data_IF_320082500057
#
_entry.id   IF_320082500057
#
_cell.length_a   1.000
_cell.length_b   1.000
_cell.length_c   1.000
_cell.angle_alpha   90.00
_cell.angle_beta   90.00
_cell.angle_gamma   90.00
#
_symmetry.space_group_name_H-M   'P 1'
#
loop_
_entity.id
_entity.type
_entity.pdbx_description
1 polymer ?
#
# COMPACT_ATOMS: atom_id res chain seq x y z
N UNK A 1 -46.42 23.31 -7.75
CA UNK A 1 -45.55 22.12 -7.28
C UNK A 1 -46.58 20.71 -6.67
N UNK A 2 -46.77 19.82 -6.82
CA UNK A 2 -46.94 18.84 -5.75
C UNK A 2 -46.28 18.24 -4.18
N UNK A 3 -46.38 17.99 -3.90
CA UNK A 3 -45.44 17.40 -2.18
C UNK A 3 -44.71 16.54 -2.83
N UNK A 4 -45.08 15.81 -3.52
CA UNK A 4 -44.35 14.83 -4.54
C UNK A 4 -42.68 15.11 -5.38
N UNK A 5 -43.11 16.57 -5.87
CA UNK A 5 -42.24 17.21 -6.57
C UNK A 5 -41.28 18.21 -5.74
N UNK A 6 -41.86 18.38 -5.04
CA UNK A 6 -40.97 19.24 -3.75
C UNK A 6 -39.75 18.28 -3.07
N UNK A 7 -40.56 16.55 -2.26
CA UNK A 7 -39.45 15.52 -2.35
C UNK A 7 -38.11 15.33 -3.24
N UNK A 8 -38.88 15.25 -4.48
CA UNK A 8 -37.92 15.16 -5.42
C UNK A 8 -36.45 15.78 -5.39
N UNK A 9 -37.04 17.62 -5.74
CA UNK A 9 -35.96 18.50 -5.26
C UNK A 9 -35.45 18.41 -4.11
N UNK A 10 -36.06 17.74 -3.21
CA UNK A 10 -35.07 18.02 -1.93
C UNK A 10 -33.73 16.91 -1.94
N UNK A 11 -34.75 15.89 -2.32
CA UNK A 11 -33.78 14.66 -2.56
C UNK A 11 -32.33 14.65 -2.96
N UNK A 12 -32.89 15.59 -4.68
CA UNK A 12 -31.67 16.01 -5.90
C UNK A 12 -30.58 16.67 -5.33
N UNK A 13 -31.32 17.68 -4.64
CA UNK A 13 -30.43 19.09 -3.72
C UNK A 13 -29.25 18.16 -2.54
N UNK A 14 -29.73 17.42 -2.26
CA UNK A 14 -28.86 16.59 -1.06
C UNK A 14 -28.16 15.70 -2.03
N UNK A 15 -28.72 14.72 -2.75
CA UNK A 15 -27.32 14.24 -3.63
C UNK A 15 -26.54 14.96 -4.70
N UNK A 16 -26.75 16.44 -4.89
CA UNK A 16 -25.49 17.27 -5.22
C UNK A 16 -24.94 17.67 -4.48
N UNK A 17 -24.86 17.90 -2.97
CA UNK A 17 -24.60 18.45 -1.84
C UNK A 17 -23.24 17.16 -1.48
N UNK A 18 -23.93 15.77 -1.25
CA UNK A 18 -23.13 14.78 -0.89
C UNK A 18 -21.89 14.66 -2.01
N UNK A 19 -22.14 14.21 -3.48
CA UNK A 19 -21.59 14.66 -4.41
C UNK A 19 -20.43 16.08 -4.04
N UNK A 20 -20.39 16.72 -4.43
CA UNK A 20 -19.86 17.82 -3.69
C UNK A 20 -18.79 17.66 -2.98
N UNK A 21 -19.23 17.24 -1.15
CA UNK A 21 -18.37 17.21 -0.48
C UNK A 21 -17.88 15.95 -0.32
N UNK A 22 -18.09 15.21 -0.95
CA UNK A 22 -17.13 13.54 -1.79
C UNK A 22 -16.38 13.93 -2.04
N UNK A 23 -16.71 14.59 -3.25
CA UNK A 23 -15.27 15.28 -4.31
C UNK A 23 -14.41 15.82 -3.30
N UNK A 24 -14.64 17.04 -2.83
CA UNK A 24 -13.71 17.40 -2.04
C UNK A 24 -12.82 16.92 -0.87
N UNK A 25 -13.44 15.59 -0.97
CA UNK A 25 -12.32 14.62 0.35
C UNK A 25 -11.84 14.33 -0.83
N UNK A 26 -12.37 13.58 -2.07
CA UNK A 26 -10.92 12.96 -2.69
C UNK A 26 -9.85 13.59 -3.07
N UNK A 27 -10.15 15.12 -3.23
CA UNK A 27 -9.01 16.41 -3.50
C UNK A 27 -8.03 16.20 -2.38
N UNK A 28 -7.98 15.83 -1.38
CA UNK A 28 -7.59 15.99 -0.22
C UNK A 28 -6.84 14.46 0.01
N UNK A 29 -7.16 13.48 -0.53
CA UNK A 29 -6.55 11.81 -0.07
C UNK A 29 -5.27 12.14 -1.09
N UNK A 30 -4.28 11.35 -0.40
CA UNK A 30 -2.90 11.00 -0.74
C UNK A 30 -2.36 9.59 -0.88
N UNK A 31 -1.49 9.30 -1.25
CA UNK A 31 -1.05 7.78 -1.94
C UNK A 31 -0.81 6.96 -0.20
N UNK A 32 -0.48 8.26 0.72
CA UNK A 32 -0.23 7.77 2.00
C UNK A 32 -1.74 6.71 2.90
N UNK A 33 -2.77 7.33 2.59
CA UNK A 33 -4.10 7.15 2.81
C UNK A 33 -4.33 5.78 2.27
N UNK A 34 -5.03 4.59 3.11
CA UNK A 34 -4.90 3.21 2.15
C UNK A 34 -5.86 3.16 1.70
N UNK A 35 -7.51 3.84 1.88
CA UNK A 35 -8.52 4.19 0.70
C UNK A 35 -7.85 4.58 -0.41
N UNK A 36 -7.07 5.25 -0.50
CA UNK A 36 -6.92 6.16 -1.74
C UNK A 36 -5.16 5.26 -2.46
N UNK A 37 -4.47 4.73 -1.85
CA UNK A 37 -3.72 3.65 -2.15
C UNK A 37 -4.10 2.50 -2.96
N UNK A 38 -5.55 2.09 -2.35
CA UNK A 38 -6.00 0.73 -2.68
C UNK A 38 -6.46 1.31 -4.38
N UNK A 39 -6.81 2.06 -5.06
CA UNK A 39 -7.46 2.78 -5.64
C UNK A 39 -6.29 2.45 -6.84
N UNK A 40 -5.34 3.24 -6.65
CA UNK A 40 -3.84 4.13 -7.24
C UNK A 40 -3.39 2.56 -7.85
N UNK A 41 -3.19 1.87 -6.83
CA UNK A 41 -2.94 0.30 -7.39
C UNK A 41 -3.44 -0.61 -8.25
N UNK A 42 -4.93 -0.71 -7.59
CA UNK A 42 -6.09 -1.34 -8.44
C UNK A 42 -5.57 -1.78 -9.64
N UNK A 43 -5.60 -2.91 -10.06
CA UNK A 43 -5.51 -3.22 -11.85
C UNK A 43 -3.97 -2.02 -12.05
N UNK A 44 -3.26 -2.12 -11.38
CA UNK A 44 -1.77 -0.86 -11.93
C UNK A 44 -0.57 -1.79 -11.42
N UNK A 45 -0.39 -3.10 -12.34
CA UNK A 45 0.64 -3.54 -11.54
C UNK A 45 2.11 -2.79 -11.99
N UNK A 46 2.28 -2.15 -13.52
CA UNK A 46 3.40 -1.50 -13.67
C UNK A 46 3.98 0.07 -12.46
N UNK A 47 2.75 0.47 -12.02
CA UNK A 47 2.60 1.56 -10.83
C UNK A 47 3.28 0.54 -9.76
N UNK A 48 2.71 -0.36 -9.19
CA UNK A 48 3.53 -1.48 -8.16
C UNK A 48 4.78 -1.79 -8.02
N UNK A 49 5.14 -2.26 -9.40
CA UNK A 49 6.70 -2.84 -9.61
C UNK A 49 7.49 -1.67 -9.65
N UNK A 50 7.40 -0.65 -10.12
CA UNK A 50 8.17 0.80 -10.36
C UNK A 50 8.28 1.08 -8.57
N UNK A 51 6.86 1.02 -8.13
CA UNK A 51 6.90 1.29 -6.36
C UNK A 51 7.74 0.13 -5.40
N UNK A 52 7.92 -0.83 -5.96
CA UNK A 52 8.38 -2.18 -5.59
C UNK A 52 10.32 -2.11 -5.58
N UNK A 53 10.32 -1.73 -6.69
CA UNK A 53 11.85 -1.54 -7.15
C UNK A 53 12.46 -0.18 -6.64
N UNK A 54 11.81 0.82 -6.01
CA UNK A 54 12.33 2.20 -5.15
C UNK A 54 12.85 1.55 -4.07
N UNK A 55 11.42 0.95 -3.62
CA UNK A 55 11.72 0.30 -2.30
C UNK A 55 12.75 -0.14 -1.69
N UNK A 56 12.60 -1.55 -2.39
CA UNK A 56 13.69 -2.54 -2.49
C UNK A 56 14.94 -2.57 -2.78
N UNK A 57 14.99 -1.70 -4.09
CA UNK A 57 16.39 -1.76 -4.27
C UNK A 57 16.70 -2.59 -5.54
N UNK A 58 15.60 -3.59 -5.79
CA UNK A 58 16.07 -5.20 -6.60
C UNK A 58 15.01 -4.34 -7.96
N UNK A 59 16.39 -3.98 -8.50
CA UNK A 59 15.60 -3.64 -10.00
C UNK A 59 15.32 -4.23 -11.03
N UNK A 60 15.55 -5.74 -11.20
CA UNK A 60 14.93 -6.62 -12.27
C UNK A 60 13.70 -7.26 -11.69
N UNK A 61 12.90 -6.77 -10.63
CA UNK A 61 11.96 -7.03 -10.04
C UNK A 61 10.74 -6.71 -11.20
N UNK A 62 10.39 -7.87 -11.48
CA UNK A 62 9.16 -7.77 -12.85
C UNK A 62 7.81 -8.32 -11.91
N UNK A 63 6.66 -8.10 -11.43
CA UNK A 63 5.69 -8.62 -11.20
C UNK A 63 4.79 -9.10 -12.09
N UNK A 64 4.60 -10.76 -11.44
CA UNK A 64 3.72 -11.60 -12.22
C UNK A 64 2.02 -11.39 -12.28
N UNK A 65 1.53 -10.77 -11.01
CA UNK A 65 0.64 -10.57 -10.92
C UNK A 65 0.86 -9.48 -9.86
N UNK A 66 -0.64 -9.21 -9.27
CA UNK A 66 -0.85 -8.10 -8.18
C UNK A 66 -2.00 -7.50 -7.77
N UNK A 67 -2.32 -7.53 -6.32
CA UNK A 67 -3.97 -7.91 -5.51
C UNK A 67 -4.02 -6.40 -4.82
N UNK A 68 -4.97 -5.72 -4.59
CA UNK A 68 -5.13 -5.17 -3.45
C UNK A 68 -6.53 -5.52 -2.90
N UNK A 69 -6.28 -5.34 -1.61
CA UNK A 69 -7.44 -5.87 -0.57
C UNK A 69 -7.54 -7.50 -0.36
N UNK A 70 -6.28 -8.03 -0.28
CA UNK A 70 -6.40 -9.84 -0.31
C UNK A 70 -6.53 -10.24 1.01
N UNK A 71 -7.92 -10.71 0.71
CA UNK A 71 -8.60 -11.99 1.78
C UNK A 71 -7.88 -12.55 2.57
N UNK A 72 -6.51 -13.06 3.46
CA UNK A 72 -5.92 -14.25 3.82
C UNK A 72 -6.71 -14.69 4.84
N UNK A 73 -7.36 -15.45 4.35
CA UNK A 73 -8.83 -16.44 5.43
C UNK A 73 -8.81 -17.97 5.55
N UNK A 74 -7.05 -18.51 5.31
CA UNK A 74 -7.16 -20.16 6.07
C UNK A 74 -7.18 -20.24 7.06
N UNK A 75 -7.06 -19.47 7.76
CA UNK A 75 -7.01 -19.86 9.17
C UNK A 75 -7.66 -19.56 10.22
N UNK A 76 -9.33 -20.31 10.20
CA UNK A 76 -10.37 -20.40 11.21
C UNK A 76 -10.25 -19.92 12.12
N UNK A 77 -10.40 -18.92 12.44
CA UNK A 77 -10.50 -18.20 14.28
C UNK A 77 -9.50 -17.35 14.60
N UNK A 78 -8.50 -17.60 13.36
CA UNK A 78 -7.22 -16.15 13.75
C UNK A 78 -7.87 -14.73 13.40
N UNK A 79 -6.84 -13.84 13.74
CA UNK A 79 -6.91 -12.55 12.82
C UNK A 79 -6.75 -12.41 11.84
N UNK A 80 -8.23 -12.02 10.75
CA UNK A 80 -8.35 -11.78 9.40
C UNK A 80 -7.08 -10.89 9.42
N UNK A 81 -6.19 -10.73 8.62
CA UNK A 81 -5.62 -9.83 7.79
C UNK A 81 -6.33 -9.54 6.31
N UNK A 82 -6.13 -7.91 5.78
CA UNK A 82 -6.40 -7.71 4.59
C UNK A 82 -5.42 -6.29 3.97
N UNK A 83 -4.55 -7.28 3.53
CA UNK A 83 -3.14 -6.73 2.76
C UNK A 83 -3.78 -5.38 1.56
N UNK A 84 -3.35 -4.15 1.87
CA UNK A 84 -2.96 -3.18 1.04
C UNK A 84 -3.03 -3.32 -0.22
N UNK A 85 -1.68 -4.11 -0.89
CA UNK A 85 -1.12 -4.57 -1.84
C UNK A 85 -0.71 -6.04 -1.66
N UNK A 86 -0.39 -6.71 -2.35
CA UNK A 86 0.03 -7.87 -2.48
C UNK A 86 0.36 -8.48 -3.91
N UNK A 87 2.05 -7.86 -4.19
CA UNK A 87 2.55 -8.66 -5.67
C UNK A 87 2.85 -10.19 -5.62
N UNK A 88 3.65 -10.66 -6.41
CA UNK A 88 4.21 -11.83 -6.65
C UNK A 88 4.78 -11.52 -8.02
N UNK A 89 6.69 -11.61 -7.72
CA UNK A 89 7.38 -11.38 -9.05
C UNK A 89 7.66 -12.67 -9.71
N UNK A 90 8.00 -12.81 -11.13
CA UNK A 90 8.08 -13.83 -11.67
C UNK A 90 9.39 -14.71 -11.35
N UNK A 91 10.28 -14.62 -10.27
CA UNK A 91 10.77 -15.14 -9.60
C UNK A 91 10.14 -16.22 -8.46
N UNK A 92 8.74 -15.54 -7.70
CA UNK A 92 8.22 -15.96 -7.13
C UNK A 92 7.99 -15.55 -5.99
N UNK A 93 9.28 -14.85 -5.36
CA UNK A 93 8.91 -13.68 -4.18
C UNK A 93 7.47 -12.73 -4.03
N UNK A 94 7.18 -12.74 -2.79
CA UNK A 94 6.07 -12.27 -2.24
C UNK A 94 6.40 -10.90 -1.86
N UNK A 95 5.11 -10.29 -2.10
CA UNK A 95 5.59 -8.48 -1.48
C UNK A 95 4.27 -7.99 -1.15
N UNK A 96 4.11 -7.74 0.69
CA UNK A 96 3.33 -6.88 1.00
C UNK A 96 3.28 -5.33 1.32
N UNK A 97 2.86 -5.07 0.70
CA UNK A 97 3.10 -2.96 0.64
C UNK A 97 1.88 -2.80 1.38
N UNK A 98 1.96 -2.04 2.99
CA UNK A 98 1.24 -1.28 3.78
C UNK A 98 1.38 -0.11 3.77
N UNK A 99 0.27 0.77 3.49
CA UNK A 99 0.33 2.29 4.28
C UNK A 99 0.06 2.63 5.52
N UNK A 100 0.77 3.14 6.43
CA UNK A 100 0.09 4.02 7.55
C UNK A 100 0.10 4.85 7.61
N UNK A 101 -0.91 6.05 8.14
CA UNK A 101 -0.70 7.18 8.92
C UNK A 101 -0.24 7.35 10.07
N UNK A 102 -0.92 6.25 10.59
CA UNK A 102 -0.73 6.26 12.29
C UNK A 102 0.39 5.53 12.89
N UNK A 103 1.12 5.57 13.47
CA UNK A 103 2.43 4.89 14.33
C UNK A 103 2.20 3.67 14.51
N UNK A 104 0.88 3.55 15.22
CA UNK A 104 0.37 2.51 15.89
C UNK A 104 0.16 1.16 14.94
N UNK A 105 -0.01 1.02 13.70
CA UNK A 105 -0.48 0.72 12.88
C UNK A 105 0.99 0.21 11.93
N UNK A 106 1.94 0.83 12.48
CA UNK A 106 3.38 0.28 12.31
C UNK A 106 4.18 -0.64 12.83
N UNK A 107 3.65 -1.33 14.00
CA UNK A 107 4.36 -1.69 15.01
C UNK A 107 5.05 -2.94 15.01
N UNK A 108 6.03 -3.25 15.34
CA UNK A 108 6.70 -4.78 15.04
C UNK A 108 5.91 -6.16 15.00
N UNK A 109 5.13 -5.98 16.08
CA UNK A 109 4.22 -7.38 16.30
C UNK A 109 3.08 -7.50 15.07
N UNK A 110 3.14 -6.28 14.43
CA UNK A 110 2.39 -6.13 13.48
C UNK A 110 2.66 -6.79 12.28
N UNK A 111 4.13 -6.36 11.62
CA UNK A 111 5.02 -6.56 11.06
C UNK A 111 5.40 -8.10 10.40
N UNK A 112 5.76 -8.85 11.64
CA UNK A 112 5.80 -9.95 12.20
C UNK A 112 4.47 -10.96 11.97
N UNK A 113 3.55 -10.28 12.14
CA UNK A 113 2.27 -11.06 11.96
C UNK A 113 1.60 -11.57 10.47
N UNK A 114 1.92 -10.20 9.68
CA UNK A 114 2.12 -10.49 7.86
C UNK A 114 2.80 -10.98 7.05
N UNK A 115 3.68 -10.96 8.09
CA UNK A 115 5.09 -12.12 7.31
C UNK A 115 4.52 -13.80 7.77
N UNK A 116 4.07 -13.86 8.83
CA UNK A 116 4.02 -15.47 9.18
C UNK A 116 2.05 -15.71 8.46
N UNK A 117 1.66 -14.55 8.20
CA UNK A 117 -0.02 -14.75 7.09
C UNK A 117 0.64 -14.92 5.97
N UNK A 118 1.75 -14.43 5.08
CA UNK A 118 2.06 -14.70 3.88
C UNK A 118 2.97 -15.99 3.27
N UNK A 119 3.35 -16.78 5.05
CA UNK A 119 4.04 -18.00 4.82
C UNK A 119 3.14 -18.89 4.90
N UNK A 120 1.97 -18.57 5.61
CA UNK A 120 1.10 -19.30 5.76
C UNK A 120 0.24 -19.96 5.12
N UNK A 121 0.23 -18.82 3.72
CA UNK A 121 -0.71 -18.60 2.45
C UNK A 121 -0.10 -19.05 1.52
N UNK A 122 1.24 -18.97 1.72
CA UNK A 122 2.48 -19.78 0.54
C UNK A 122 2.90 -21.43 0.79
N UNK A 123 2.08 -21.96 1.66
CA UNK A 123 2.43 -23.12 1.46
C UNK A 123 1.02 -24.05 1.76
N UNK A 124 0.99 -25.16 1.26
CA UNK A 124 0.24 -25.92 1.48
C UNK A 124 0.61 -27.36 2.22
N UNK A 125 -0.84 -27.87 2.82
CA UNK A 125 -0.33 -29.18 3.74
C UNK A 125 0.32 -30.18 2.41
N UNK A 126 1.85 -30.88 3.41
CA UNK A 126 2.94 -31.45 2.98
C UNK A 126 3.91 -30.76 1.89
N UNK A 127 3.92 -29.73 1.18
CA UNK A 127 4.97 -28.99 1.10
C UNK A 127 6.02 -28.93 2.30
N UNK A 128 7.82 -28.79 1.74
CA UNK A 128 8.98 -28.67 2.54
C UNK A 128 8.76 -27.15 2.75
N UNK A 129 9.15 -26.87 3.89
CA UNK A 129 9.52 -25.39 4.49
C UNK A 129 10.73 -24.83 3.51
N UNK A 130 11.46 -25.50 3.13
CA UNK A 130 12.38 -25.13 2.28
C UNK A 130 11.62 -24.55 0.73
N UNK A 131 10.55 -24.56 0.97
CA UNK A 131 9.68 -24.48 -0.83
C UNK A 131 8.74 -23.02 -0.30
N UNK A 132 9.18 -22.27 1.00
CA UNK A 132 8.80 -21.00 1.29
C UNK A 132 9.37 -20.29 0.18
N UNK A 133 8.48 -18.88 -0.61
CA UNK A 133 8.87 -18.21 -1.20
C UNK A 133 9.72 -17.26 -0.50
N UNK A 134 10.75 -16.31 -1.18
CA UNK A 134 11.34 -14.83 -0.73
C UNK A 134 10.23 -14.25 -0.04
N UNK A 135 9.94 -13.49 0.96
CA UNK A 135 8.97 -12.40 1.15
C UNK A 135 9.46 -10.98 1.81
N UNK A 136 8.64 -9.81 1.45
CA UNK A 136 8.65 -8.23 2.03
C UNK A 136 7.57 -8.08 2.84
N UNK A 137 8.04 -7.96 3.86
CA UNK A 137 6.59 -7.08 4.40
C UNK A 137 7.42 -5.63 4.71
N UNK A 138 6.16 -4.65 3.98
CA UNK A 138 6.93 -3.20 3.65
C UNK A 138 6.08 -2.40 4.08
N UNK A 139 6.49 -1.89 5.33
CA UNK A 139 5.60 -0.41 6.24
C UNK A 139 5.68 0.84 5.43
N UNK A 140 5.25 1.43 4.99
CA UNK A 140 5.27 2.67 4.60
C UNK A 140 4.50 3.97 5.91
N UNK A 141 5.31 4.51 6.29
CA UNK A 141 4.60 5.32 7.29
C UNK A 141 4.64 6.38 7.21
N UNK A 142 3.87 7.52 7.70
CA UNK A 142 3.26 9.24 7.28
C UNK A 142 4.91 9.65 8.19
N UNK A 143 5.12 9.42 8.74
CA UNK A 143 6.61 9.80 10.18
C UNK A 143 7.68 8.80 10.13
N UNK A 144 8.30 9.30 10.26
CA UNK A 144 10.20 8.97 10.85
C UNK A 144 9.71 7.69 12.20
N UNK A 145 8.78 6.77 11.94
CA UNK A 145 8.66 6.32 13.54
C UNK A 145 10.38 5.41 14.25
N UNK A 146 11.10 5.49 13.84
CA UNK A 146 12.06 5.34 14.32
C UNK A 146 13.22 6.79 14.80
N UNK A 147 12.91 7.59 14.36
CA UNK A 147 13.46 8.94 14.48
C UNK A 147 14.85 9.02 13.91
N UNK A 148 15.61 8.73 13.19
CA UNK A 148 16.83 8.80 13.21
C UNK A 148 17.21 8.33 11.31
N UNK A 149 16.13 9.62 10.92
CA UNK A 149 16.26 10.51 9.57
C UNK A 149 16.55 9.64 8.12
N UNK A 150 16.67 7.96 8.41
CA UNK A 150 16.56 7.11 7.14
C UNK A 150 15.37 7.24 6.54
N UNK A 151 15.42 7.27 4.89
CA UNK A 151 14.13 6.56 4.28
C UNK A 151 14.08 5.47 4.40
N UNK A 152 14.94 4.56 4.74
CA UNK A 152 14.33 3.34 4.79
C UNK A 152 14.92 2.40 5.65
N UNK A 153 14.62 1.74 6.70
CA UNK A 153 15.19 0.49 7.40
C UNK A 153 14.42 -0.89 7.61
N UNK A 154 15.62 -1.55 6.64
CA UNK A 154 15.45 -2.96 6.79
C UNK A 154 15.21 -3.58 8.02
N UNK A 155 15.08 -4.04 8.30
CA UNK A 155 14.91 -4.99 9.66
C UNK A 155 15.09 -6.85 9.63
N UNK A 156 16.64 -7.45 9.92
CA UNK A 156 17.01 -8.82 9.44
C UNK A 156 17.06 -9.28 10.22
N UNK A 157 16.96 -11.10 10.50
CA UNK A 157 17.39 -11.66 11.76
C UNK A 157 18.61 -11.94 11.69
N UNK A 158 19.39 -12.05 12.79
CA UNK A 158 20.92 -12.51 12.94
C UNK A 158 21.17 -13.80 13.75
N UNK A 159 22.33 -14.32 13.60
CA UNK A 159 22.87 -15.16 14.47
C UNK A 159 23.40 -14.55 15.47
N UNK A 160 23.52 -14.77 16.99
CA UNK A 160 24.03 -14.10 17.68
C UNK A 160 25.11 -15.19 18.66
N UNK A 161 25.97 -14.83 19.00
CA UNK A 161 26.50 -13.76 18.94
C UNK A 161 27.37 -12.93 17.48
N UNK A 162 27.50 -13.66 17.08
CA UNK A 162 28.18 -13.63 15.74
C UNK A 162 27.75 -12.29 15.03
N UNK A 163 26.83 -11.90 14.79
CA UNK A 163 25.92 -10.91 14.19
C UNK A 163 26.15 -12.05 12.75
N UNK A 164 26.15 -12.55 12.27
CA UNK A 164 25.46 -13.24 10.77
C UNK A 164 24.17 -13.41 10.69
N UNK A 165 24.21 -12.65 8.98
CA UNK A 165 22.70 -12.93 8.33
C UNK A 165 21.85 -14.59 8.86
N UNK A 166 20.89 -14.36 9.38
CA UNK A 166 19.99 -15.59 9.67
C UNK A 166 19.72 -16.45 8.04
N UNK A 167 19.34 -15.32 7.06
CA UNK A 167 18.75 -15.57 5.96
C UNK A 167 18.17 -16.73 5.61
N UNK A 168 16.76 -16.58 6.61
CA UNK A 168 15.33 -17.04 6.29
C UNK A 168 14.67 -16.38 4.86
N UNK A 169 15.27 -15.76 4.23
CA UNK A 169 14.79 -15.33 3.12
C UNK A 169 13.10 -14.25 3.23
N UNK A 170 13.21 -14.18 4.45
CA UNK A 170 12.17 -12.82 5.18
C UNK A 170 11.96 -11.50 5.60
N UNK A 171 12.25 -10.88 4.60
CA UNK A 171 12.47 -8.96 5.17
C UNK A 171 11.28 -8.45 5.58
N UNK A 172 11.60 -7.78 6.55
CA UNK A 172 10.83 -6.71 6.80
C UNK A 172 11.50 -5.14 6.66
N UNK A 173 10.32 -4.26 6.03
CA UNK A 173 11.15 -3.01 5.74
C UNK A 173 10.38 -1.70 6.46
N UNK A 174 10.63 -0.60 6.84
CA UNK A 174 10.34 0.00 6.92
C UNK A 174 10.62 1.30 6.29
N UNK A 175 9.49 2.08 5.67
CA UNK A 175 9.86 3.25 4.96
C UNK A 175 9.11 4.28 5.66
N UNK A 176 9.90 5.69 6.04
CA UNK A 176 10.04 6.94 6.32
C UNK A 176 9.10 7.84 5.10
N UNK A 177 7.85 8.21 5.37
CA UNK A 177 7.21 9.09 4.61
C UNK A 177 7.34 10.10 4.85
N UNK A 178 8.31 10.76 5.56
CA UNK A 178 8.93 12.21 5.89
C UNK A 178 9.93 12.59 5.12
N UNK A 179 10.53 11.09 4.64
CA UNK A 179 12.02 11.14 3.88
C UNK A 179 11.86 12.36 2.55
N UNK A 180 12.65 13.27 2.69
CA UNK A 180 12.68 13.85 1.28
C UNK A 180 14.70 14.53 0.96
N UNK A 181 14.90 13.06 0.83
CA UNK A 181 16.78 12.93 0.10
C UNK A 181 15.96 13.55 -1.54
N UNK A 182 17.62 14.00 -1.20
CA UNK A 182 17.15 14.01 -3.28
C UNK A 182 17.77 12.61 -4.65
N UNK A 183 17.19 11.44 -3.92
CA UNK A 183 17.29 10.02 -4.47
C UNK A 183 15.95 9.89 -4.79
N UNK A 184 15.27 8.75 -5.63
CA UNK A 184 14.29 8.15 -6.13
C UNK A 184 13.29 8.05 -5.15
N UNK A 185 13.58 7.60 -3.86
CA UNK A 185 12.91 7.15 -2.89
C UNK A 185 12.28 8.23 -2.20
N UNK A 186 13.09 9.48 -2.04
CA UNK A 186 12.63 10.39 -1.29
C UNK A 186 12.01 11.63 -2.30
N UNK A 187 11.96 11.12 -3.60
CA UNK A 187 10.82 11.52 -4.49
C UNK A 187 9.33 11.17 -4.35
N UNK A 188 9.67 9.09 -4.21
CA UNK A 188 8.49 8.57 -4.01
C UNK A 188 7.34 8.98 -2.65
N UNK A 189 8.66 9.30 -2.09
CA UNK A 189 8.00 9.81 -0.32
C UNK A 189 7.54 11.30 -0.41
N UNK A 190 7.67 11.89 -0.99
CA UNK A 190 7.48 13.40 -1.33
C UNK A 190 5.63 13.33 -2.22
N UNK A 191 6.17 12.01 -2.99
CA UNK A 191 4.53 12.13 -3.78
C UNK A 191 3.61 11.44 -3.01
N UNK A 192 3.76 10.48 -2.31
CA UNK A 192 3.23 9.66 -1.15
C UNK A 192 2.35 10.30 -0.26
N UNK A 193 2.64 11.84 -0.31
CA UNK A 193 2.65 12.93 1.19
C UNK A 193 2.18 13.68 -0.08
N UNK A 194 2.05 13.83 -1.46
CA UNK A 194 1.24 14.81 -1.91
C UNK A 194 -0.27 14.71 -2.02
N UNK A 195 -0.85 15.65 -2.37
CA UNK A 195 -2.32 15.45 -2.52
C UNK A 195 -2.72 16.13 -3.91
N UNK A 196 -1.57 17.17 -4.85
CA UNK A 196 -1.75 17.49 -5.97
C UNK A 196 -1.16 17.06 -6.69
N UNK A 197 -1.67 16.43 -7.83
CA UNK A 197 -1.03 16.08 -9.27
C UNK A 197 0.33 16.47 -9.55
N UNK A 198 0.08 17.70 -9.86
CA UNK A 198 0.47 18.57 -10.74
C UNK A 198 1.95 19.01 -9.66
N UNK A 199 1.86 18.63 -8.43
CA UNK A 199 3.04 18.24 -7.58
C UNK A 199 3.86 17.34 -7.51
N UNK A 200 3.15 15.79 -8.13
CA UNK A 200 3.87 15.01 -7.89
C UNK A 200 4.79 15.03 -8.75
N UNK A 201 6.35 14.17 -8.22
CA UNK A 201 7.43 13.88 -9.36
C UNK A 201 7.59 12.72 -10.39
N UNK A 202 6.99 11.76 -9.71
CA UNK A 202 6.79 10.51 -10.61
C UNK A 202 5.38 10.94 -11.17
N UNK A 203 5.54 10.33 -12.82
CA UNK A 203 4.48 10.88 -13.53
C UNK A 203 3.58 9.13 -13.47
N UNK A 204 3.95 7.99 -13.11
CA UNK A 204 3.17 7.10 -13.35
C UNK A 204 2.20 7.32 -11.85
N UNK A 205 2.89 7.85 -10.95
CA UNK A 205 1.74 8.34 -9.53
C UNK A 205 0.66 9.61 -9.71
N UNK A 206 1.59 10.56 -9.82
CA UNK A 206 0.28 11.81 -11.18
C UNK A 206 -0.86 11.41 -11.89
N UNK A 207 -0.59 10.82 -12.65
CA UNK A 207 -1.15 9.97 -13.87
C UNK A 207 -2.65 9.66 -12.89
N UNK A 208 -2.18 8.90 -11.74
CA UNK A 208 -3.22 7.41 -11.42
C UNK A 208 -3.84 8.12 -10.19
N UNK A 209 -3.45 9.14 -9.78
CA UNK A 209 -3.75 10.53 -9.00
C UNK A 209 -5.03 11.10 -9.65
N UNK A 210 -4.07 11.47 -10.78
CA UNK A 210 -5.44 12.53 -11.72
C UNK A 210 -6.19 12.10 -11.96
N UNK A 211 -6.34 10.85 -12.55
CA UNK A 211 -7.37 9.46 -12.78
C UNK A 211 -8.38 9.46 -11.86
N UNK A 212 -8.02 9.57 -10.86
CA UNK A 212 -9.39 9.27 -9.43
C UNK A 212 -9.63 10.37 -9.11
N UNK A 213 -8.72 11.46 -9.12
CA UNK A 213 -9.33 12.97 -8.89
C UNK A 213 -10.26 13.30 -9.47
N UNK A 214 -9.76 13.33 -10.89
CA UNK A 214 -10.89 14.28 -11.68
C UNK A 214 -11.20 13.93 -13.35
N UNK A 215 -11.38 12.03 -13.25
CA UNK A 215 -12.29 11.79 -14.28
C UNK A 215 -13.22 11.38 -13.11
N UNK A 216 -14.39 11.33 -13.85
CA UNK A 216 -16.19 11.04 -13.36
C UNK A 216 -16.15 9.73 -13.29
N UNK A 217 -15.50 8.70 -13.86
CA UNK A 217 -15.17 7.33 -13.79
C UNK A 217 -14.48 6.89 -13.00
N UNK A 218 -12.63 7.19 -12.94
CA UNK A 218 -12.00 6.87 -11.72
C UNK A 218 -12.63 7.59 -10.00
N UNK A 219 -13.06 8.85 -10.27
CA UNK A 219 -14.26 9.11 -9.19
C UNK A 219 -15.20 7.89 -8.72
N UNK A 220 -16.41 7.35 -9.42
CA UNK A 220 -17.17 6.27 -8.89
C UNK A 220 -16.70 5.23 -9.19
N UNK A 221 -15.13 4.63 -9.18
CA UNK A 221 -14.49 3.43 -8.25
C UNK A 221 -13.95 3.90 -6.98
N UNK A 222 -13.55 4.82 -6.39
CA UNK A 222 -12.80 5.07 -5.66
C UNK A 222 -13.71 5.61 -4.50
N UNK A 223 -14.97 6.22 -4.71
CA UNK A 223 -16.06 6.05 -3.93
C UNK A 223 -17.00 5.07 -3.36
N UNK A 224 -16.59 3.95 -4.31
CA UNK A 224 -17.72 2.48 -3.89
C UNK A 224 -16.83 1.49 -3.34
N UNK A 225 -15.28 1.35 -3.68
CA UNK A 225 -14.48 1.09 -2.76
C UNK A 225 -14.23 1.49 -1.06
#
# INVERSE_FOLDING_TARGET
>A
MTEQEILEQQQELQRQRDHEADLQRLRGFRPIDDTFMRCIYQDNIPLAEMTLRIITGIKDLTLAKGETQKDFKRLLGARSICLDYHGVDTKGTQYDLEVQKADSGARPERARYHSAVMDVEALDAGQLFEELPETYAIFVTEHDIFGKGRGLYPVERVIMPECEPFNDREHIQYVNGAYRGNDPLGELMHDFCCSDPDEMKNEMLAEASRYYKENPKGWKLCVKS
#
